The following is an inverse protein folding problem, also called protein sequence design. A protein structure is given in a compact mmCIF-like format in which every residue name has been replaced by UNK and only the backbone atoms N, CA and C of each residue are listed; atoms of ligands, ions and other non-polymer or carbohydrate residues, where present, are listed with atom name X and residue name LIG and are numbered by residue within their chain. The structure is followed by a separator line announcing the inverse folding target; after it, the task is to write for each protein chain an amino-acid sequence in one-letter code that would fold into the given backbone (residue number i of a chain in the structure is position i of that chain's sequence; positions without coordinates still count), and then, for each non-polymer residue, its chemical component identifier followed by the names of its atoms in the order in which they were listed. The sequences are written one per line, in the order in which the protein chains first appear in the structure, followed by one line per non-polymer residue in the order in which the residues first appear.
data_IF_048307986803
#
_entry.id   IF_048307986803
#
_cell.length_a   1.000
_cell.length_b   1.000
_cell.length_c   1.000
_cell.angle_alpha   90.00
_cell.angle_beta   90.00
_cell.angle_gamma   90.00
#
_symmetry.space_group_name_H-M   'P 1'
#
loop_
_entity.id
_entity.type
_entity.pdbx_description
1 polymer ?
#
# COMPACT_ATOMS: atom_id res chain seq x y z
N UNK A 1 14.69 -17.80 17.00
CA UNK A 1 14.12 -17.41 17.55
C UNK A 1 12.21 -16.94 17.29
N UNK A 2 11.88 -17.92 17.32
CA UNK A 2 10.56 -17.18 15.65
C UNK A 2 9.38 -18.85 15.89
N UNK A 3 9.36 -19.25 16.89
CA UNK A 3 8.33 -20.52 17.38
C UNK A 3 7.11 -20.18 18.23
N UNK A 4 7.35 -19.11 18.66
CA UNK A 4 6.25 -18.45 20.24
C UNK A 4 5.16 -17.17 19.67
N UNK A 5 5.35 -17.43 18.54
CA UNK A 5 3.86 -16.02 18.10
C UNK A 5 2.89 -16.23 17.16
N UNK A 6 2.83 -17.64 16.65
CA UNK A 6 1.72 -18.72 16.11
C UNK A 6 0.17 -17.98 16.88
N UNK A 7 0.37 -18.45 17.82
CA UNK A 7 -1.11 -18.18 18.26
C UNK A 7 -2.01 -16.73 18.12
N UNK A 8 -0.76 -15.72 17.89
CA UNK A 8 -1.11 -14.36 18.21
C UNK A 8 -1.36 -13.74 16.91
N UNK A 9 -1.36 -13.80 15.78
CA UNK A 9 -1.64 -13.56 14.54
C UNK A 9 -2.76 -13.75 13.71
N UNK A 10 -3.61 -14.51 14.62
CA UNK A 10 -4.97 -14.40 14.14
C UNK A 10 -5.97 -13.51 15.36
N UNK A 11 -5.75 -12.35 14.95
CA UNK A 11 -6.48 -11.30 15.57
C UNK A 11 -7.78 -10.87 14.92
N UNK A 12 -9.33 -10.67 14.92
CA UNK A 12 -10.31 -11.45 14.55
C UNK A 12 -10.47 -9.96 13.69
N UNK A 13 -10.77 -9.72 12.79
CA UNK A 13 -11.02 -8.27 11.61
C UNK A 13 -12.06 -8.33 11.81
N UNK A 14 -12.59 -6.89 12.19
CA UNK A 14 -14.00 -6.69 12.31
C UNK A 14 -14.18 -5.83 11.07
N UNK A 15 -15.62 -6.26 10.83
CA UNK A 15 -16.30 -5.49 9.36
C UNK A 15 -16.21 -3.77 9.50
N UNK A 16 -15.46 -3.62 8.07
CA UNK A 16 -15.46 -2.36 8.17
C UNK A 16 -16.83 -1.01 7.35
N UNK A 17 -17.19 0.30 8.17
CA UNK A 17 -18.43 0.46 7.76
C UNK A 17 -18.46 0.59 5.62
N UNK A 18 -18.93 1.29 5.24
CA UNK A 18 -19.25 1.74 4.04
C UNK A 18 -18.90 3.70 4.06
N UNK A 19 -17.72 3.62 4.39
CA UNK A 19 -16.99 5.56 4.41
C UNK A 19 -16.68 6.13 3.35
N UNK A 20 -15.82 4.90 2.46
CA UNK A 20 -15.25 5.05 1.41
C UNK A 20 -16.33 5.17 -0.39
N UNK A 21 -15.84 6.22 -1.00
CA UNK A 21 -16.78 5.77 -2.40
C UNK A 21 -15.51 6.59 -3.42
N UNK A 22 -15.03 5.85 -4.19
CA UNK A 22 -13.73 6.08 -5.36
C UNK A 22 -14.70 6.35 -6.70
N UNK A 23 -14.01 6.98 -7.52
CA UNK A 23 -14.82 7.18 -8.98
C UNK A 23 -13.60 6.30 -9.95
N UNK A 24 -13.72 5.53 -10.04
CA UNK A 24 -12.80 4.49 -11.25
C UNK A 24 -12.34 5.52 -12.71
N UNK A 25 -13.17 6.77 -13.12
CA UNK A 25 -12.53 7.62 -13.69
C UNK A 25 -11.22 7.99 -13.86
N UNK A 26 -10.88 8.00 -12.23
CA UNK A 26 -9.77 8.32 -11.54
C UNK A 26 -8.76 7.74 -11.32
N UNK A 27 -8.89 6.10 -11.72
CA UNK A 27 -7.89 5.06 -11.77
C UNK A 27 -6.94 5.29 -12.45
N UNK A 28 -7.08 5.04 -13.66
CA UNK A 28 -5.92 5.56 -14.92
C UNK A 28 -4.61 6.39 -14.43
N UNK A 29 -5.18 7.48 -14.13
CA UNK A 29 -4.27 8.61 -13.82
C UNK A 29 -3.53 8.19 -12.38
N UNK A 30 -3.99 7.45 -11.29
CA UNK A 30 -3.04 7.15 -10.31
C UNK A 30 -2.03 5.81 -10.47
N UNK A 31 -2.70 4.98 -11.55
CA UNK A 31 -1.74 3.92 -11.72
C UNK A 31 -0.67 4.37 -12.63
N UNK A 32 -0.80 5.79 -13.65
CA UNK A 32 0.23 5.96 -14.30
C UNK A 32 1.53 6.30 -13.74
N UNK A 33 0.95 7.29 -12.15
CA UNK A 33 1.90 7.98 -11.06
C UNK A 33 2.47 6.95 -10.29
N UNK A 34 2.28 5.27 -10.11
CA UNK A 34 2.45 4.44 -9.47
C UNK A 34 3.71 4.24 -9.41
N UNK A 35 4.33 4.01 -10.78
CA UNK A 35 5.99 3.89 -10.72
C UNK A 35 7.10 4.71 -10.65
N UNK A 36 6.24 6.34 -10.20
CA UNK A 36 7.11 7.17 -9.21
C UNK A 36 7.16 6.72 -7.99
N UNK A 37 6.78 5.49 -7.28
CA UNK A 37 6.91 5.33 -5.91
C UNK A 37 8.07 3.97 -5.91
N UNK A 38 8.61 3.86 -7.49
CA UNK A 38 9.56 2.38 -7.52
C UNK A 38 11.17 2.81 -8.43
N UNK A 39 11.86 3.28 -7.71
CA UNK A 39 13.04 4.25 -8.17
C UNK A 39 14.32 3.13 -8.81
N UNK A 40 14.25 2.11 -7.75
CA UNK A 40 14.89 0.43 -7.66
C UNK A 40 13.86 -0.21 -8.92
N UNK A 41 12.58 -0.36 -8.53
CA UNK A 41 12.07 -0.72 -9.72
C UNK A 41 11.92 -0.62 -11.21
N UNK A 42 11.96 0.62 -11.06
CA UNK A 42 12.50 1.35 -12.97
C UNK A 42 14.15 0.99 -13.57
N UNK A 43 14.72 0.51 -12.48
CA UNK A 43 16.17 0.02 -12.66
C UNK A 43 16.40 -1.52 -12.65
N UNK A 44 15.35 -2.47 -11.92
CA UNK A 44 15.95 -3.49 -11.94
C UNK A 44 14.55 -4.57 -12.41
N UNK A 45 13.46 -4.45 -12.38
CA UNK A 45 12.26 -5.21 -13.03
C UNK A 45 12.10 -5.55 -11.93
N UNK A 46 12.51 -5.17 -10.54
CA UNK A 46 12.23 -6.78 -9.53
C UNK A 46 11.86 -5.98 -8.28
N UNK A 47 10.79 -5.25 -8.09
CA UNK A 47 9.87 -4.64 -6.88
C UNK A 47 8.67 -4.61 -7.62
N UNK A 48 7.73 -4.43 -6.23
CA UNK A 48 6.34 -4.04 -6.36
C UNK A 48 6.04 -2.88 -5.34
N UNK A 49 5.14 -2.21 -5.65
CA UNK A 49 4.73 -0.67 -4.86
C UNK A 49 3.68 -1.03 -4.48
N UNK A 50 3.24 -0.39 -2.99
CA UNK A 50 1.89 0.12 -3.18
C UNK A 50 1.94 1.69 -2.65
N UNK A 51 0.74 2.27 -3.32
CA UNK A 51 0.30 3.83 -2.96
C UNK A 51 -1.06 3.91 -2.12
N UNK A 52 -0.92 4.86 -1.11
CA UNK A 52 -1.98 5.66 -0.52
C UNK A 52 -2.85 6.41 -1.74
N UNK A 53 -3.87 6.11 -2.36
CA UNK A 53 -4.62 6.77 -2.83
C UNK A 53 -6.00 7.80 -2.14
N UNK A 54 -6.13 9.38 -2.47
CA UNK A 54 -7.17 9.82 -2.04
C UNK A 54 -8.51 9.51 -3.13
N UNK A 55 -9.77 9.91 -2.37
CA UNK A 55 -10.82 9.81 -3.37
C UNK A 55 -10.80 10.86 -4.89
N UNK A 56 -9.82 11.81 -4.49
CA UNK A 56 -9.45 12.82 -5.56
C UNK A 56 -8.76 12.25 -6.88
N UNK A 57 -8.01 11.05 -6.57
CA UNK A 57 -7.14 10.48 -7.62
C UNK A 57 -5.96 10.74 -7.16
N UNK A 58 -5.48 11.35 -6.25
CA UNK A 58 -4.16 12.06 -6.15
C UNK A 58 -3.20 10.41 -5.35
N UNK A 59 -2.71 10.11 -5.71
CA UNK A 59 -1.15 9.66 -4.82
C UNK A 59 -0.43 10.43 -4.18
N UNK A 60 -0.85 9.91 -2.47
CA UNK A 60 -0.35 10.96 -1.46
C UNK A 60 1.28 10.72 -1.15
N UNK A 61 1.07 9.39 -1.25
CA UNK A 61 2.68 8.28 -1.33
C UNK A 61 2.80 7.17 -1.61
N UNK A 62 3.76 6.39 -1.55
CA UNK A 62 4.07 5.58 -2.20
C UNK A 62 5.54 4.83 -1.59
N UNK A 63 5.72 3.28 -0.80
CA UNK A 63 6.42 2.33 -1.10
C UNK A 63 6.75 1.34 -2.39
N UNK A 64 7.82 0.75 -2.48
CA UNK A 64 8.28 -0.09 -3.29
C UNK A 64 9.27 -1.09 -2.34
N UNK A 65 9.13 -2.63 -2.59
CA UNK A 65 9.72 -3.46 -2.44
C UNK A 65 10.27 -4.83 -2.86
N UNK A 66 10.72 -5.73 -2.94
CA UNK A 66 11.06 -7.13 -3.74
C UNK A 66 9.53 -7.30 -3.40
N UNK A 67 9.49 -7.69 -1.74
CA UNK A 67 8.14 -8.39 -1.35
C UNK A 67 6.93 -7.47 -1.55
N UNK A 68 5.52 -8.09 -1.91
CA UNK A 68 4.35 -6.83 -2.37
C UNK A 68 3.91 -6.68 -0.68
N UNK A 69 4.08 -7.77 0.60
CA UNK A 69 3.11 -7.92 1.27
C UNK A 69 4.28 -6.55 2.70
N UNK A 70 5.57 -6.31 1.99
CA UNK A 70 6.67 -5.47 2.69
C UNK A 70 6.29 -4.04 2.10
N UNK A 71 6.09 -4.58 0.77
CA UNK A 71 5.61 -2.84 0.16
C UNK A 71 4.30 -2.55 0.69
N UNK A 72 3.47 -3.34 0.72
CA UNK A 72 2.19 -2.91 1.43
C UNK A 72 2.08 -2.47 3.14
N UNK A 73 3.03 -2.94 4.21
CA UNK A 73 3.16 -3.10 5.42
C UNK A 73 4.20 -1.47 5.49
N UNK A 74 5.37 -0.98 4.90
CA UNK A 74 5.82 0.01 4.80
C UNK A 74 4.55 1.25 4.16
N UNK A 75 4.31 1.01 3.25
CA UNK A 75 2.86 1.72 2.86
C UNK A 75 1.66 2.15 4.07
N UNK A 76 1.17 1.00 5.09
CA UNK A 76 0.38 1.15 6.55
C UNK A 76 1.42 2.01 7.72
N UNK A 77 2.80 1.96 7.72
CA UNK A 77 3.40 2.22 8.33
C UNK A 77 3.37 3.78 8.08
N UNK A 78 3.44 4.20 6.83
CA UNK A 78 3.92 5.62 6.71
C UNK A 78 2.49 6.44 6.66
N UNK A 79 0.94 5.91 6.17
CA UNK A 79 0.09 6.22 6.84
C UNK A 79 -0.31 6.07 7.98
N UNK A 80 0.00 5.97 8.93
CA UNK A 80 -0.29 5.60 10.28
C UNK A 80 0.38 6.88 10.92
N UNK A 81 1.51 7.36 10.31
CA UNK A 81 2.08 8.44 10.88
C UNK A 81 1.62 9.97 10.30
N UNK A 82 0.92 9.50 9.12
CA UNK A 82 0.39 10.70 8.62
C UNK A 82 -1.19 11.14 8.56
N UNK A 83 -1.53 11.41 10.00
CA UNK A 83 -3.13 11.07 10.49
C UNK A 83 -3.81 12.44 10.73
#
# INVERSE_FOLDING_TARGET
CGVEQLNDIGKPVQPLPFTQTFDLNKLDDALRHLNDFQPVGQLTGCTHAAAWMLPSGELVGGHEDVGRHVALDKLLGRRSQEG
#
